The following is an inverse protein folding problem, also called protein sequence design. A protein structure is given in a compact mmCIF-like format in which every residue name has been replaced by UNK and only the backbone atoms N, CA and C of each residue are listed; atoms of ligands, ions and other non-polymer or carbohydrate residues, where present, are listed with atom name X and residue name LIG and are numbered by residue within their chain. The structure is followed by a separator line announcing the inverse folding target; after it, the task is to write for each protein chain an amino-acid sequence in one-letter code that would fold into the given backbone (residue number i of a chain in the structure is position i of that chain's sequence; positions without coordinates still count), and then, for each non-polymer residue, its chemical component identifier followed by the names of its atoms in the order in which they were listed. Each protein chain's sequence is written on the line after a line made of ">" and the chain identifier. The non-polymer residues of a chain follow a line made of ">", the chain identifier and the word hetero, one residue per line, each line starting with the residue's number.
data_IF_718262759233
#
_entry.id   IF_718262759233
#
_cell.length_a   1.000
_cell.length_b   1.000
_cell.length_c   1.000
_cell.angle_alpha   90.00
_cell.angle_beta   90.00
_cell.angle_gamma   90.00
#
_symmetry.space_group_name_H-M   'P 1'
#
loop_
_entity.id
_entity.type
_entity.pdbx_description
1 polymer ?
#
# COMPACT_ATOMS: atom_id res chain seq x y z
N UNK A 1 7.24 11.29 -0.50
CA UNK A 1 7.07 12.44 -1.64
C UNK A 1 6.94 13.40 -1.29
N UNK A 2 5.75 14.19 -0.66
CA UNK A 2 5.50 15.53 -0.59
C UNK A 2 6.89 16.13 0.10
N UNK A 3 7.53 16.08 1.46
CA UNK A 3 8.36 16.95 2.29
C UNK A 3 9.97 16.05 1.41
N UNK A 4 9.67 15.01 0.78
CA UNK A 4 11.40 15.29 -0.08
C UNK A 4 11.11 16.18 -1.23
N UNK A 5 10.34 16.17 -1.72
CA UNK A 5 9.88 17.47 -2.73
C UNK A 5 10.41 18.86 -2.35
N UNK A 6 9.49 18.98 -1.26
CA UNK A 6 9.44 20.30 -0.81
C UNK A 6 11.12 20.78 -0.53
N UNK A 7 11.66 19.92 0.08
CA UNK A 7 13.30 19.79 0.43
C UNK A 7 14.04 20.07 -0.87
N UNK A 8 13.81 19.40 -1.71
CA UNK A 8 14.47 19.55 -3.32
C UNK A 8 14.30 20.68 -3.83
N UNK A 9 12.93 21.55 -3.65
CA UNK A 9 12.76 22.39 -3.79
C UNK A 9 13.23 23.94 -3.08
N UNK A 10 13.46 23.80 -1.94
CA UNK A 10 13.78 24.46 -0.84
C UNK A 10 12.99 25.45 -0.43
N UNK A 11 11.25 24.59 -0.28
CA UNK A 11 10.54 24.94 0.24
C UNK A 11 10.06 24.83 1.82
N UNK A 12 9.49 25.90 2.35
CA UNK A 12 9.07 25.86 3.58
C UNK A 12 7.82 24.75 3.69
N UNK A 13 8.03 24.57 4.96
CA UNK A 13 6.50 23.46 5.79
C UNK A 13 5.67 24.48 6.12
N UNK A 14 4.45 24.37 5.91
CA UNK A 14 3.23 25.45 5.93
C UNK A 14 2.78 26.00 4.59
N UNK A 15 2.08 27.16 4.40
CA UNK A 15 0.87 26.90 3.56
C UNK A 15 1.84 27.74 1.94
N UNK A 16 2.72 28.25 2.48
CA UNK A 16 3.99 29.04 1.16
C UNK A 16 4.60 27.55 0.58
N UNK A 17 4.90 26.74 0.86
CA UNK A 17 5.69 25.47 0.91
C UNK A 17 4.45 24.19 0.82
N UNK A 18 4.55 23.11 1.64
CA UNK A 18 4.37 22.13 1.61
C UNK A 18 3.75 21.81 2.92
N UNK A 19 2.75 20.64 2.92
CA UNK A 19 2.33 20.23 4.50
C UNK A 19 1.94 18.75 4.22
N UNK A 20 1.46 18.47 5.73
CA UNK A 20 1.58 16.67 5.42
C UNK A 20 0.44 16.51 6.54
N UNK A 21 -1.06 16.17 6.39
CA UNK A 21 -2.25 15.87 7.81
C UNK A 21 -2.25 14.16 7.48
N UNK A 22 -2.64 13.65 8.80
CA UNK A 22 -2.58 12.12 8.52
C UNK A 22 -4.06 12.61 8.96
N UNK A 23 -5.04 11.73 8.48
CA UNK A 23 -6.65 10.75 8.57
C UNK A 23 -6.37 9.75 9.36
N UNK A 24 -6.58 9.47 10.67
CA UNK A 24 -6.54 8.23 11.77
C UNK A 24 -8.15 7.65 10.98
N UNK A 25 -9.10 8.09 10.60
CA UNK A 25 -10.46 7.68 10.27
C UNK A 25 -11.29 8.15 9.28
N UNK A 26 -12.21 7.91 8.91
CA UNK A 26 -13.20 8.63 7.61
C UNK A 26 -13.97 9.49 8.06
N UNK A 27 -13.85 9.93 8.88
CA UNK A 27 -14.52 11.23 9.85
C UNK A 27 -13.78 12.80 9.42
N UNK A 28 -12.30 12.58 9.52
CA UNK A 28 -10.70 12.92 9.46
C UNK A 28 -10.71 14.03 8.01
N UNK A 29 -11.70 12.97 6.64
CA UNK A 29 -10.90 13.53 5.25
C UNK A 29 -11.39 14.58 5.05
N UNK A 30 -13.12 14.90 5.05
CA UNK A 30 -13.49 16.28 4.62
C UNK A 30 -12.59 17.74 5.93
N UNK A 31 -12.78 17.38 7.01
CA UNK A 31 -12.30 18.26 7.99
C UNK A 31 -10.93 18.41 7.47
N UNK A 32 -10.05 17.45 7.48
CA UNK A 32 -8.34 17.38 6.71
C UNK A 32 -8.37 18.09 5.35
N UNK A 33 -8.82 18.15 4.46
CA UNK A 33 -9.14 18.46 3.24
C UNK A 33 -9.46 20.42 3.60
N UNK A 34 -10.67 20.82 4.52
CA UNK A 34 -11.07 21.51 4.56
C UNK A 34 -10.10 22.90 5.10
N UNK A 35 -9.27 22.32 5.97
CA UNK A 35 -8.11 22.82 7.16
C UNK A 35 -7.20 23.47 5.63
N UNK A 36 -7.03 22.52 5.24
CA UNK A 36 -5.92 22.55 3.92
C UNK A 36 -6.43 23.30 2.76
N UNK A 37 -7.56 23.92 2.28
CA UNK A 37 -8.39 24.49 1.20
C UNK A 37 -7.76 26.06 2.41
N UNK A 38 -8.76 26.46 3.80
CA UNK A 38 -8.50 27.16 4.56
C UNK A 38 -7.09 27.75 4.87
N UNK A 39 -6.07 27.32 4.45
CA UNK A 39 -4.80 27.57 4.80
C UNK A 39 -4.21 27.51 3.37
N UNK A 40 -5.21 28.01 2.37
CA UNK A 40 -5.02 28.10 1.12
C UNK A 40 -3.63 27.67 -0.04
N UNK A 41 -3.78 26.17 0.25
CA UNK A 41 -2.91 25.06 -0.42
C UNK A 41 -3.50 25.58 -2.05
N UNK A 42 -2.80 25.49 -3.16
CA UNK A 42 -3.22 25.44 -4.28
C UNK A 42 -3.38 24.22 -4.69
N UNK A 43 -2.25 23.06 -4.19
CA UNK A 43 -2.89 21.25 -4.66
C UNK A 43 -2.96 20.94 -3.57
N UNK A 44 -3.94 20.10 -3.31
CA UNK A 44 -4.36 19.14 -2.45
C UNK A 44 -4.54 17.55 -3.24
N UNK A 45 -3.81 16.74 -2.32
CA UNK A 45 -3.46 15.27 -2.60
C UNK A 45 -4.04 14.43 -1.66
N UNK A 46 -5.53 13.85 -2.14
CA UNK A 46 -6.06 13.02 -1.67
C UNK A 46 -5.30 11.20 -1.40
N UNK A 47 -4.40 11.04 -0.60
CA UNK A 47 -3.64 9.36 -0.53
C UNK A 47 -4.58 8.39 -0.43
N UNK A 48 -4.98 7.34 -1.26
CA UNK A 48 -5.91 6.67 -1.05
C UNK A 48 -7.56 6.50 -1.75
N UNK A 49 -7.83 5.63 -2.11
CA UNK A 49 -9.08 5.38 -2.91
C UNK A 49 -10.08 5.74 -1.64
N UNK A 50 -9.90 5.82 -0.29
CA UNK A 50 -11.10 5.88 0.50
C UNK A 50 -11.27 7.23 0.70
N UNK A 51 -10.33 8.53 0.59
CA UNK A 51 -11.04 9.67 0.22
C UNK A 51 -11.61 10.27 -0.84
N UNK A 52 -12.03 8.99 -1.78
CA UNK A 52 -12.79 10.23 -3.78
C UNK A 52 -14.20 10.52 -3.45
N UNK A 53 -14.69 10.62 -2.22
CA UNK A 53 -15.68 10.86 -1.82
C UNK A 53 -15.75 12.40 -1.48
N UNK A 54 -14.67 12.47 -0.60
CA UNK A 54 -14.33 13.72 -0.07
C UNK A 54 -13.73 14.56 -0.81
N UNK A 55 -12.91 14.26 -1.80
CA UNK A 55 -11.64 14.98 -2.64
C UNK A 55 -13.06 15.78 -3.90
N UNK A 56 -13.86 14.61 -4.04
CA UNK A 56 -14.75 15.12 -5.32
C UNK A 56 -15.39 16.40 -4.57
N UNK A 57 -15.48 16.03 -3.65
CA UNK A 57 -16.94 17.48 -3.14
C UNK A 57 -16.27 18.53 -2.86
N UNK A 58 -15.28 18.36 -2.14
CA UNK A 58 -14.50 19.77 -1.83
C UNK A 58 -13.95 20.21 -3.68
N UNK A 59 -13.52 19.59 -4.94
CA UNK A 59 -13.57 19.61 -5.79
C UNK A 59 -14.41 20.76 -6.56
N UNK A 60 -15.62 20.49 -6.42
CA UNK A 60 -16.91 20.97 -6.39
C UNK A 60 -17.13 22.34 -5.90
N UNK A 61 -17.04 22.58 -4.81
CA UNK A 61 -17.15 23.42 -3.87
C UNK A 61 -16.07 24.69 -3.90
N UNK A 62 -14.91 24.48 -4.37
CA UNK A 62 -13.41 25.06 -5.03
C UNK A 62 -12.80 24.93 -6.20
N UNK A 63 -13.81 25.50 -7.14
CA UNK A 63 -13.00 25.19 -8.39
C UNK A 63 -11.61 25.85 -8.99
N UNK A 64 -11.09 26.45 -7.97
CA UNK A 64 -9.69 27.40 -8.05
C UNK A 64 -8.51 26.55 -7.60
N UNK A 65 -9.03 25.75 -6.36
CA UNK A 65 -8.27 24.42 -6.07
C UNK A 65 -7.62 23.32 -6.50
N UNK A 66 -6.56 22.83 -7.09
CA UNK A 66 -6.41 21.64 -7.48
C UNK A 66 -6.45 20.33 -6.95
N UNK A 67 -6.88 19.69 -6.99
CA UNK A 67 -6.92 17.97 -6.43
C UNK A 67 -6.11 16.78 -7.10
N UNK A 68 -5.72 15.99 -6.38
CA UNK A 68 -4.82 14.89 -6.43
C UNK A 68 -5.80 13.71 -6.12
N UNK A 69 -6.39 12.78 -6.70
CA UNK A 69 -6.72 12.07 -6.37
C UNK A 69 -5.58 10.35 -6.31
N UNK A 70 -4.86 10.21 -5.83
CA UNK A 70 -4.67 8.66 -5.68
C UNK A 70 -5.37 7.47 -5.35
N UNK A 71 -4.83 6.67 -6.15
CA UNK A 71 -5.56 5.14 -6.33
C UNK A 71 -7.13 4.82 -6.95
N UNK A 72 -7.77 6.08 -7.42
CA UNK A 72 -8.79 5.75 -7.88
C UNK A 72 -9.09 7.02 -9.11
N UNK A 73 -9.97 7.22 -9.82
CA UNK A 73 -10.23 7.94 -10.57
C UNK A 73 -11.18 9.03 -10.74
N UNK A 74 -11.14 9.84 -10.68
CA UNK A 74 -12.26 10.61 -11.28
C UNK A 74 -12.53 11.44 -12.38
N UNK A 75 -13.53 11.72 -12.94
CA UNK A 75 -13.84 11.82 -14.48
C UNK A 75 -14.71 13.07 -14.68
N UNK A 76 -14.43 14.12 -15.25
CA UNK A 76 -15.58 15.04 -16.02
C UNK A 76 -15.04 16.56 -14.88
N UNK A 77 -13.96 16.43 -13.68
CA UNK A 77 -13.57 17.71 -13.25
C UNK A 77 -12.57 17.72 -13.91
N UNK A 78 -12.44 19.31 -14.28
CA UNK A 78 -10.92 19.38 -14.52
C UNK A 78 -9.45 20.36 -13.76
N UNK A 79 -10.33 20.66 -12.31
CA UNK A 79 -9.34 20.64 -11.50
C UNK A 79 -9.33 19.40 -10.65
N UNK A 80 -9.46 17.86 -10.98
CA UNK A 80 -8.82 16.90 -10.17
C UNK A 80 -7.86 16.44 -11.40
N UNK A 81 -6.80 15.62 -11.13
CA UNK A 81 -6.40 14.30 -11.49
C UNK A 81 -6.60 13.70 -10.47
N UNK A 82 -5.76 12.13 -11.32
CA UNK A 82 -6.29 10.91 -10.52
C UNK A 82 -4.78 10.03 -11.06
N UNK A 83 -4.56 9.91 -9.98
CA UNK A 83 -3.11 8.71 -10.47
C UNK A 83 -3.13 7.36 -9.79
N UNK A 84 -3.22 6.38 -10.66
CA UNK A 84 -3.81 4.65 -10.40
C UNK A 84 -2.15 4.30 -10.59
N UNK A 85 -1.99 2.79 -10.18
CA UNK A 85 -0.98 2.34 -10.64
C UNK A 85 -0.89 0.56 -10.94
N UNK A 86 -0.39 0.07 -11.30
CA UNK A 86 -0.32 -1.16 -11.79
C UNK A 86 0.01 -2.48 -10.79
N UNK A 87 -0.99 -2.29 -9.75
CA UNK A 87 -0.64 -2.87 -8.55
C UNK A 87 -0.74 -4.44 -8.82
N UNK A 88 -1.27 -5.03 -9.91
CA UNK A 88 -1.40 -6.29 -10.38
C UNK A 88 0.16 -7.26 -10.67
N UNK A 89 0.33 -6.12 -11.51
CA UNK A 89 1.61 -6.86 -12.16
C UNK A 89 3.11 -6.98 -10.69
N UNK A 90 2.87 -5.73 -9.55
CA UNK A 90 4.15 -6.51 -8.68
C UNK A 90 3.57 -7.48 -8.03
N UNK A 91 2.48 -7.28 -7.77
CA UNK A 91 1.48 -8.70 -7.16
C UNK A 91 1.49 -10.07 -7.41
N UNK A 92 1.85 -9.56 -8.96
CA UNK A 92 2.00 -11.13 -9.88
C UNK A 92 3.36 -11.34 -9.45
N UNK A 93 4.35 -10.72 -9.52
CA UNK A 93 6.01 -10.94 -9.33
C UNK A 93 5.50 -11.52 -8.02
N UNK A 94 5.11 -10.89 -7.24
CA UNK A 94 5.16 -11.52 -5.25
C UNK A 94 4.52 -13.17 -5.31
N UNK A 95 3.68 -13.21 -6.29
CA UNK A 95 2.94 -14.45 -6.10
C UNK A 95 4.30 -15.48 -6.82
N UNK A 96 4.96 -15.19 -7.87
CA UNK A 96 6.01 -15.70 -8.57
C UNK A 96 6.87 -16.62 -7.69
N UNK A 97 7.38 -15.35 -6.74
CA UNK A 97 8.26 -15.36 -5.47
C UNK A 97 8.12 -16.65 -4.78
N UNK A 98 6.42 -15.92 -3.91
CA UNK A 98 5.83 -17.08 -3.04
C UNK A 98 6.31 -18.41 -3.44
N UNK A 99 5.51 -18.95 -4.68
CA UNK A 99 5.48 -20.20 -5.60
C UNK A 99 6.81 -20.96 -5.66
N UNK A 100 7.85 -19.90 -6.08
CA UNK A 100 9.14 -20.53 -5.75
C UNK A 100 9.96 -20.88 -4.71
N UNK A 101 9.44 -20.58 -3.79
CA UNK A 101 9.81 -20.22 -2.37
C UNK A 101 9.24 -20.78 -0.90
N UNK A 102 8.22 -21.25 -1.26
CA UNK A 102 6.92 -22.18 -0.79
C UNK A 102 7.44 -23.39 -0.43
N UNK A 103 7.77 -23.99 0.86
CA UNK A 103 8.13 -25.07 0.87
C UNK A 103 6.83 -26.02 1.50
N UNK A 104 5.42 -25.44 2.17
CA UNK A 104 4.56 -26.27 2.36
C UNK A 104 3.46 -26.44 1.34
N UNK A 105 3.92 -26.03 0.08
CA UNK A 105 2.69 -25.94 -1.14
C UNK A 105 1.59 -24.74 -0.55
N UNK A 106 1.24 -24.01 0.32
CA UNK A 106 0.02 -23.05 1.14
C UNK A 106 0.98 -21.77 1.20
N UNK A 107 0.64 -21.06 0.72
CA UNK A 107 0.80 -19.07 0.57
C UNK A 107 -0.74 -18.97 1.34
N UNK A 108 -0.49 -17.03 1.59
CA UNK A 108 -1.81 -16.42 1.98
C UNK A 108 -1.55 -15.47 1.26
N UNK A 109 -2.80 -14.71 0.95
CA UNK A 109 -2.61 -13.61 0.94
C UNK A 109 -3.82 -12.42 2.32
N UNK A 110 -3.29 -11.51 2.83
CA UNK A 110 -4.23 -10.74 3.69
C UNK A 110 -4.31 -9.15 3.29
N UNK A 111 -5.62 -8.95 2.87
CA UNK A 111 -6.12 -7.46 2.40
C UNK A 111 -6.78 -6.59 3.43
N UNK A 112 -6.38 -5.45 3.24
CA UNK A 112 -7.02 -4.63 4.54
C UNK A 112 -8.52 -4.30 4.25
N UNK A 113 -9.21 -3.51 3.33
CA UNK A 113 -10.41 -3.57 3.36
C UNK A 113 -10.45 -3.54 1.81
N UNK A 114 -11.66 -4.84 1.74
CA UNK A 114 -12.22 -5.31 0.02
C UNK A 114 -12.66 -3.77 -0.80
N UNK A 115 -12.10 -3.96 -1.86
CA UNK A 115 -12.46 -2.56 -2.70
C UNK A 115 -11.19 -2.89 -4.14
N UNK A 116 -11.60 -2.75 -5.28
CA UNK A 116 -10.85 -2.44 -6.17
C UNK A 116 -9.65 -2.35 -6.62
N UNK A 117 -9.04 -1.64 -5.39
CA UNK A 117 -7.27 -1.58 -5.53
C UNK A 117 -7.03 -2.77 -4.72
N UNK A 118 -7.23 -3.49 -3.80
CA UNK A 118 -6.57 -4.28 -3.15
C UNK A 118 -7.00 -5.44 -3.99
N UNK A 119 -8.09 -5.55 -4.50
CA UNK A 119 -8.63 -6.74 -5.34
C UNK A 119 -7.57 -6.94 -6.44
N UNK A 120 -6.76 -5.97 -6.93
CA UNK A 120 -5.77 -6.08 -7.85
C UNK A 120 -4.22 -7.04 -7.50
N UNK A 121 -4.12 -6.57 -5.90
CA UNK A 121 -2.96 -6.90 -5.82
C UNK A 121 -3.41 -8.35 -5.19
N UNK A 122 -4.40 -8.79 -5.27
CA UNK A 122 -4.92 -10.30 -4.39
C UNK A 122 -4.93 -11.58 -5.88
N UNK A 123 -5.50 -10.73 -6.89
CA UNK A 123 -5.72 -11.39 -8.30
C UNK A 123 -4.85 -11.34 -9.18
N UNK A 124 -3.91 -10.28 -8.81
CA UNK A 124 -1.75 -10.48 -9.48
C UNK A 124 -1.15 -11.34 -8.77
N UNK A 125 -1.60 -11.47 -7.25
CA UNK A 125 -0.66 -12.48 -6.39
C UNK A 125 -1.12 -13.81 -6.58
N UNK A 126 -2.69 -14.04 -6.92
CA UNK A 126 -3.05 -15.78 -6.83
C UNK A 126 -2.91 -15.85 -8.68
N UNK A 127 -2.56 -14.95 -9.61
CA UNK A 127 -2.06 -15.49 -10.45
C UNK A 127 -1.00 -15.87 -10.72
N UNK A 128 -0.07 -15.04 -10.17
CA UNK A 128 1.37 -15.60 -10.07
C UNK A 128 1.81 -16.84 -9.56
N UNK A 129 0.88 -16.65 -8.40
CA UNK A 129 1.41 -18.35 -7.65
C UNK A 129 0.93 -19.77 -8.31
N UNK A 130 -0.44 -19.03 -9.02
CA UNK A 130 -0.87 -20.52 -9.74
C UNK A 130 -0.31 -20.38 -11.17
N UNK A 131 0.52 -19.24 -11.85
CA UNK A 131 1.15 -20.15 -13.01
C UNK A 131 2.55 -20.66 -13.00
N UNK A 132 3.25 -20.04 -11.46
CA UNK A 132 4.10 -20.64 -11.54
C UNK A 132 4.67 -21.82 -10.80
N UNK A 133 3.79 -22.26 -9.94
CA UNK A 133 3.37 -23.48 -9.49
C UNK A 133 3.15 -24.47 -10.36
N UNK A 134 1.89 -23.57 -11.46
CA UNK A 134 2.17 -24.93 -12.81
C UNK A 134 3.44 -25.19 -13.53
N UNK A 135 4.17 -24.38 -13.97
CA UNK A 135 5.55 -24.22 -14.15
C UNK A 135 6.71 -25.06 -13.63
N UNK A 136 6.29 -25.31 -11.73
CA UNK A 136 7.04 -25.68 -11.07
C UNK A 136 6.66 -27.09 -10.98
N UNK A 137 5.41 -27.56 -11.44
CA UNK A 137 4.73 -28.53 -10.85
C UNK A 137 3.81 -29.26 -9.97
N UNK A 138 4.22 -27.40 -9.25
CA UNK A 138 3.80 -27.62 -7.72
C UNK A 138 1.98 -27.40 -7.63
N UNK A 139 1.04 -28.16 -6.76
CA UNK A 139 -0.35 -27.54 -6.53
C UNK A 139 -0.10 -26.99 -5.01
N UNK A 140 0.25 -25.60 -5.53
CA UNK A 140 0.00 -24.55 -4.59
C UNK A 140 -1.40 -23.95 -3.99
N UNK A 141 -1.53 -24.14 -2.81
CA UNK A 141 -3.35 -23.56 -2.19
C UNK A 141 -2.75 -22.23 -1.40
N UNK A 142 -3.74 -21.35 -2.07
CA UNK A 142 -3.81 -20.29 -2.14
C UNK A 142 -5.33 -19.74 -0.78
N UNK A 143 -4.90 -19.35 0.10
CA UNK A 143 -5.95 -18.74 1.39
C UNK A 143 -5.75 -17.41 1.14
N UNK A 144 -7.24 -16.50 0.57
CA UNK A 144 -7.07 -15.07 0.60
C UNK A 144 -8.40 -14.77 2.31
N UNK A 145 -8.26 -13.64 2.42
CA UNK A 145 -8.79 -12.75 3.57
C UNK A 145 -9.11 -11.54 3.73
N UNK A 146 -9.48 -10.49 4.08
CA UNK A 146 -9.26 -9.05 4.25
C UNK A 146 -9.76 -8.94 5.95
N UNK A 147 -9.07 -8.06 6.37
CA UNK A 147 -8.74 -7.66 7.70
C UNK A 147 -10.34 -6.45 8.06
N UNK A 148 -10.77 -5.86 6.83
CA UNK A 148 -12.30 -5.13 6.70
C UNK A 148 -11.53 -3.32 7.54
N UNK A 149 -10.24 -3.70 7.84
CA UNK A 149 -9.48 -2.14 8.42
C UNK A 149 -8.12 -2.36 7.57
N UNK A 150 -7.67 -0.89 7.53
CA UNK A 150 -6.46 -0.45 7.33
C UNK A 150 -5.02 -0.51 8.86
N UNK A 151 -5.84 -0.62 9.86
CA UNK A 151 -5.04 0.62 11.06
C UNK A 151 -5.13 -0.46 12.18
N UNK A 152 -5.32 -1.72 12.13
CA UNK A 152 -5.10 -2.94 13.31
C UNK A 152 -4.30 -4.23 13.11
N UNK A 153 -3.37 -3.73 13.67
CA UNK A 153 -2.06 -4.40 13.46
C UNK A 153 -2.68 -5.60 14.50
N UNK A 154 -3.61 -5.62 15.51
CA UNK A 154 -3.77 -6.74 16.29
C UNK A 154 -4.53 -7.84 15.63
N UNK A 155 -5.32 -7.30 14.32
CA UNK A 155 -6.49 -8.07 13.50
C UNK A 155 -5.44 -8.65 12.54
N UNK A 156 -4.45 -7.91 11.83
CA UNK A 156 -3.58 -8.20 10.93
C UNK A 156 -2.91 -10.08 11.74
N UNK A 157 -2.23 -9.31 13.33
CA UNK A 157 -1.15 -10.26 13.70
C UNK A 157 -2.51 -11.86 13.70
N UNK A 158 -3.96 -11.72 14.27
CA UNK A 158 -4.58 -12.81 14.35
C UNK A 158 -4.85 -13.81 12.99
N UNK A 159 -5.20 -13.07 12.32
CA UNK A 159 -5.40 -13.46 10.69
C UNK A 159 -3.84 -14.08 10.41
N UNK A 160 -2.81 -13.54 10.74
CA UNK A 160 -1.53 -14.22 10.34
C UNK A 160 -1.18 -15.85 10.82
N UNK A 161 -1.72 -15.34 12.49
CA UNK A 161 -1.49 -16.73 13.36
C UNK A 161 -2.65 -17.86 12.57
N UNK A 162 -3.74 -17.48 12.41
CA UNK A 162 -4.69 -18.53 11.71
C UNK A 162 -3.98 -19.26 10.37
N UNK A 163 -3.29 -18.33 9.70
CA UNK A 163 -3.10 -19.01 8.07
C UNK A 163 -1.64 -19.65 8.47
N UNK A 164 -0.59 -19.51 9.57
CA UNK A 164 0.56 -19.94 9.94
C UNK A 164 0.27 -21.28 10.41
N UNK A 165 -1.01 -21.05 11.34
CA UNK A 165 -1.40 -22.72 11.98
C UNK A 165 -1.90 -23.31 10.80
N UNK A 166 -2.77 -23.07 10.25
CA UNK A 166 -3.04 -23.86 8.58
C UNK A 166 -2.43 -24.40 8.13
N UNK A 167 -0.90 -24.31 7.94
CA UNK A 167 0.06 -24.43 7.62
C UNK A 167 0.59 -23.69 5.84
N UNK A 168 0.19 -22.53 5.77
CA UNK A 168 0.82 -21.29 4.79
C UNK A 168 2.34 -21.16 5.70
N UNK A 169 3.17 -20.77 4.65
CA UNK A 169 4.45 -20.44 5.09
C UNK A 169 5.17 -18.89 4.77
N UNK A 170 4.42 -18.58 3.54
CA UNK A 170 4.10 -17.18 3.21
C UNK A 170 2.81 -16.60 3.13
N UNK A 171 2.83 -15.33 3.92
CA UNK A 171 1.90 -14.34 3.66
C UNK A 171 2.02 -13.20 3.11
N UNK A 172 1.38 -12.75 1.95
CA UNK A 172 1.71 -11.13 1.18
C UNK A 172 0.56 -10.63 2.09
N UNK A 173 0.28 -9.33 1.89
CA UNK A 173 -0.13 -8.70 2.58
C UNK A 173 -0.50 -7.07 1.83
N UNK A 174 -1.65 -6.63 1.73
CA UNK A 174 -1.92 -4.81 1.26
C UNK A 174 -2.93 -4.46 1.95
N UNK A 175 -2.20 -4.19 3.08
CA UNK A 175 -2.91 -3.87 4.92
C UNK A 175 -2.96 -2.95 5.90
N UNK A 176 -1.65 -1.92 4.84
CA UNK A 176 -0.55 -0.72 5.52
C UNK A 176 -0.28 -1.14 7.69
N UNK A 177 -0.97 -0.68 8.24
CA UNK A 177 -0.56 -1.01 9.56
C UNK A 177 -1.36 -2.21 10.19
N UNK A 178 -2.65 -2.82 9.70
CA UNK A 178 -2.56 -3.80 10.14
C UNK A 178 -1.57 -5.00 9.20
N UNK A 179 -0.94 -5.01 8.23
CA UNK A 179 0.07 -5.89 7.94
C UNK A 179 1.36 -5.72 9.21
N UNK A 180 1.67 -4.41 9.66
CA UNK A 180 2.86 -4.85 10.78
C UNK A 180 2.11 -5.93 11.77
N UNK A 181 0.99 -6.39 12.13
CA UNK A 181 0.62 -7.67 12.75
C UNK A 181 1.04 -8.35 12.19
N UNK A 182 0.69 -8.77 10.80
CA UNK A 182 1.55 -9.86 10.36
C UNK A 182 3.73 -10.61 10.18
N UNK A 183 3.91 -9.16 9.97
CA UNK A 183 5.71 -8.97 10.79
C UNK A 183 5.62 -9.60 11.97
N UNK A 184 4.71 -9.11 13.13
CA UNK A 184 4.96 -9.47 14.33
C UNK A 184 4.35 -10.98 14.85
N UNK A 185 3.75 -11.23 14.11
CA UNK A 185 3.50 -13.09 14.23
C UNK A 185 4.53 -13.60 13.68
N UNK A 186 4.82 -13.75 12.72
CA UNK A 186 6.18 -14.21 11.87
C UNK A 186 7.33 -13.69 12.43
N UNK A 187 7.30 -13.01 13.02
CA UNK A 187 8.71 -12.77 13.99
C UNK A 187 9.03 -13.68 15.25
N UNK A 188 7.85 -13.76 15.77
CA UNK A 188 7.62 -14.50 17.21
C UNK A 188 7.85 -16.17 16.59
N UNK A 189 6.24 -16.35 15.66
CA UNK A 189 6.99 -17.69 15.05
C UNK A 189 8.80 -18.05 14.81
N UNK A 190 9.15 -17.66 14.45
CA UNK A 190 10.68 -17.62 13.57
C UNK A 190 11.72 -17.17 14.62
N UNK A 191 11.48 -16.74 15.71
CA UNK A 191 12.12 -16.34 16.87
C UNK A 191 12.15 -17.75 17.80
N UNK A 192 10.73 -18.36 17.81
CA UNK A 192 10.57 -19.33 18.56
C UNK A 192 11.64 -20.80 18.31
N UNK A 193 11.18 -20.87 16.59
CA UNK A 193 11.79 -22.34 16.03
C UNK A 193 10.85 -23.17 16.20
N UNK A 194 9.91 -22.93 16.74
CA UNK A 194 8.84 -23.94 17.01
C UNK A 194 8.77 -24.72 15.40
N UNK A 195 8.58 -23.84 14.36
CA UNK A 195 8.49 -24.37 13.09
C UNK A 195 9.41 -24.00 11.46
N UNK A 196 9.45 -24.78 10.64
CA UNK A 196 10.06 -23.80 10.10
C UNK A 196 9.83 -22.66 9.57
N UNK A 197 10.96 -21.69 9.11
CA UNK A 197 10.74 -20.37 8.31
C UNK A 197 10.13 -19.99 7.87
N UNK A 198 8.81 -19.03 8.68
CA UNK A 198 7.99 -18.28 7.45
C UNK A 198 8.09 -16.73 7.10
N UNK A 199 7.72 -16.73 6.07
CA UNK A 199 7.81 -15.38 5.50
C UNK A 199 6.97 -14.25 5.27
N UNK A 200 6.97 -12.91 4.91
CA UNK A 200 6.37 -11.74 4.71
C UNK A 200 6.43 -11.38 3.58
N UNK A 201 5.38 -10.86 2.25
CA UNK A 201 5.82 -10.28 1.38
C UNK A 201 5.21 -9.17 2.18
N UNK A 202 5.99 -7.64 1.87
CA UNK A 202 5.33 -6.80 2.04
C UNK A 202 5.18 -5.38 0.66
N UNK A 203 4.33 -4.44 1.12
CA UNK A 203 3.70 -3.74 0.44
C UNK A 203 4.07 -2.32 0.24
N UNK A 204 3.89 -1.13 -0.57
CA UNK A 204 3.91 0.19 -0.84
C UNK A 204 5.24 0.52 -0.47
N UNK A 205 5.98 0.06 0.31
CA UNK A 205 7.19 0.10 0.12
C UNK A 205 8.29 -0.22 0.90
N UNK A 206 9.92 -0.66 0.81
CA UNK A 206 10.40 -1.71 1.12
C UNK A 206 10.49 -2.14 2.90
N UNK A 207 9.81 -3.07 2.97
CA UNK A 207 9.61 -3.34 4.76
C UNK A 207 10.90 -4.14 4.72
N UNK A 208 11.78 -4.38 4.11
CA UNK A 208 13.08 -5.18 4.70
C UNK A 208 13.69 -5.11 6.28
N UNK A 209 13.14 -3.87 6.74
CA UNK A 209 13.79 -3.54 7.83
C UNK A 209 12.22 -4.05 9.15
N UNK A 210 11.88 -4.13 8.56
CA UNK A 210 10.13 -4.74 8.76
C UNK A 210 10.09 -6.26 9.63
N UNK A 211 11.09 -7.05 9.04
CA UNK A 211 11.42 -8.45 9.09
C UNK A 211 12.61 -8.89 9.52
N UNK A 212 13.64 -8.09 9.88
CA UNK A 212 14.49 -7.83 11.14
C UNK A 212 14.43 -8.89 12.14
N UNK A 213 14.72 -10.11 12.40
CA UNK A 213 14.56 -10.65 13.88
C UNK A 213 15.74 -11.41 14.27
N UNK A 214 15.67 -11.98 15.17
CA UNK A 214 16.76 -12.76 15.92
C UNK A 214 16.49 -13.79 16.10
N UNK A 215 17.24 -15.19 15.54
CA UNK A 215 16.81 -16.80 15.56
C UNK A 215 17.16 -17.19 16.76
N UNK A 216 15.98 -18.51 17.46
CA UNK A 216 16.71 -18.95 18.62
C UNK A 216 17.73 -19.23 19.07
N UNK A 217 18.78 -19.29 18.00
CA UNK A 217 20.47 -19.85 18.16
C UNK A 217 21.07 -18.47 17.96
N UNK A 218 20.71 -17.27 18.16
CA UNK A 218 20.83 -15.65 18.40
C UNK A 218 21.88 -15.28 17.35
N UNK A 219 21.05 -15.52 15.82
CA UNK A 219 21.71 -15.41 15.12
C UNK A 219 20.34 -14.16 14.08
N UNK A 220 21.11 -13.19 13.56
CA UNK A 220 20.36 -12.34 13.05
C UNK A 220 20.09 -12.97 11.52
N UNK A 221 18.82 -12.60 11.44
CA UNK A 221 18.09 -13.17 10.26
C UNK A 221 16.74 -12.22 9.65
N UNK A 222 16.32 -12.35 8.52
CA UNK A 222 15.04 -11.74 7.69
C UNK A 222 14.41 -12.85 7.26
N UNK A 223 12.58 -12.08 8.04
CA UNK A 223 11.64 -12.99 6.86
C UNK A 223 10.91 -11.94 5.95
N UNK A 224 11.28 -11.01 5.80
CA UNK A 224 10.75 -10.10 4.55
C UNK A 224 11.30 -10.83 3.10
N UNK A 225 10.59 -11.45 2.88
CA UNK A 225 10.67 -12.20 1.11
C UNK A 225 10.65 -11.17 -0.02
N UNK A 226 10.21 -10.41 -0.27
CA UNK A 226 10.23 -9.85 -1.08
C UNK A 226 9.19 -8.44 -0.76
N UNK A 227 9.45 -7.37 -1.11
CA UNK A 227 8.14 -5.85 -1.14
C UNK A 227 7.95 -5.46 -2.53
N UNK A 228 6.51 -5.19 -3.00
CA UNK A 228 5.65 -4.86 -4.23
C UNK A 228 5.82 -3.05 -3.88
N UNK A 229 6.37 -2.65 -4.15
CA UNK A 229 6.91 -1.17 -4.33
C UNK A 229 5.90 -0.27 -4.69
N UNK A 230 5.02 0.34 -4.46
CA UNK A 230 3.97 1.37 -5.37
C UNK A 230 4.52 2.90 -4.91
N UNK A 231 4.52 3.60 -6.18
CA UNK A 231 5.31 4.90 -6.59
C UNK A 231 4.82 6.16 -6.47
N UNK A 232 4.21 5.80 -5.34
CA UNK A 232 2.87 7.29 -4.95
C UNK A 232 3.75 8.23 -4.34
N UNK A 233 5.28 7.88 -3.59
CA UNK A 233 5.87 9.36 -4.11
C UNK A 233 6.15 9.60 -5.13
N UNK A 234 7.18 8.88 -6.44
CA UNK A 234 7.25 9.47 -7.41
C UNK A 234 5.84 10.31 -8.18
N UNK A 235 5.12 9.97 -7.99
CA UNK A 235 3.46 10.58 -8.82
C UNK A 235 3.24 11.97 -7.85
N UNK A 236 3.36 11.94 -6.45
CA UNK A 236 3.14 12.80 -5.72
C UNK A 236 4.26 14.02 -6.06
N UNK A 237 5.55 13.74 -6.27
CA UNK A 237 6.71 14.68 -7.04
C UNK A 237 6.96 15.11 -8.81
N UNK A 238 6.29 14.40 -9.26
CA UNK A 238 5.77 14.38 -10.16
C UNK A 238 4.79 15.73 -10.79
N UNK A 239 3.82 15.32 -9.90
CA UNK A 239 2.38 16.25 -10.09
C UNK A 239 2.67 17.58 -9.31
N UNK A 240 3.05 17.32 -8.30
CA UNK A 240 3.60 18.53 -7.55
C UNK A 240 4.23 19.84 -8.92
N UNK A 241 5.96 18.64 -8.99
CA UNK A 241 6.53 19.72 -10.63
C UNK A 241 5.34 20.11 -11.28
N UNK A 242 4.56 19.29 -12.50
CA UNK A 242 3.80 20.24 -13.41
C UNK A 242 2.74 21.46 -12.63
N UNK A 243 2.69 21.01 -11.35
CA UNK A 243 1.12 22.22 -10.34
C UNK A 243 2.04 23.18 -10.65
N UNK A 244 3.59 23.58 -10.02
CA UNK A 244 4.68 24.19 -10.08
C UNK A 244 5.05 25.12 -11.26
N UNK A 245 5.00 23.94 -12.22
CA UNK A 245 5.17 24.90 -13.80
C UNK A 245 3.89 25.30 -14.27
N UNK A 246 2.85 25.77 -13.43
CA UNK A 246 1.48 25.78 -14.13
C UNK A 246 1.18 25.21 -15.45
N UNK A 247 1.19 23.53 -14.75
CA UNK A 247 1.02 22.56 -16.18
C UNK A 247 0.13 21.17 -15.56
N UNK A 248 -0.60 22.29 -14.26
CA UNK A 248 -1.47 20.70 -13.50
C UNK A 248 -1.74 20.10 -14.66
N UNK A 249 -2.05 18.91 -14.45
CA UNK A 249 -2.79 17.50 -15.17
C UNK A 249 -4.42 17.41 -15.03
N UNK A 250 -5.37 18.51 -14.41
CA UNK A 250 -6.64 18.92 -14.49
C UNK A 250 -7.19 17.64 -15.01
N UNK A 251 -8.09 16.79 -15.07
CA UNK A 251 -9.45 15.77 -15.94
C UNK A 251 -8.30 15.24 -16.27
N UNK A 252 -7.52 14.46 -15.75
CA UNK A 252 -6.45 13.37 -16.40
C UNK A 252 -6.11 12.39 -15.67
N UNK A 253 -6.16 11.24 -16.14
CA UNK A 253 -5.94 9.81 -14.98
C UNK A 253 -4.85 9.41 -15.55
N UNK A 254 -3.79 9.44 -14.87
CA UNK A 254 -2.42 9.21 -14.70
C UNK A 254 -2.25 8.16 -14.43
N UNK A 255 -1.31 6.69 -15.28
CA UNK A 255 -1.27 5.38 -14.74
C UNK A 255 0.22 5.52 -14.41
N UNK A 256 0.59 5.36 -13.38
CA UNK A 256 2.25 4.33 -13.10
C UNK A 256 1.91 2.82 -13.17
N UNK A 257 3.63 2.35 -13.23
CA UNK A 257 4.08 1.13 -13.43
C UNK A 257 5.26 0.80 -12.14
#
# INVERSE_FOLDING_TARGET
>A
GMQEWGKEHKLPEGPQGYAYIQSNEASDYTSNIDQAISSQFKTIFGIGYLLKNAVVDAADANPETNFVLIDDTVNGKNNVASATFRDNESAYLAGVAAANTTKTNKVGFIGGVEGPVIGRFQAGFEKGVADAGKKLGKDIQITSTYAGTFADASKGRALASSMYQAGADIIYHAAATTGQGIFQEAKALNETGSKDKVWVIGVDRDQNEDGKYTTKDGKDDNLTLASTIKGVNIAVKKISDLALEDKFPGGEHLTYG
#
